data_IF_354660651727
#
_entry.id   IF_354660651727
#
_cell.length_a   1.000
_cell.length_b   1.000
_cell.length_c   1.000
_cell.angle_alpha   90.00
_cell.angle_beta   90.00
_cell.angle_gamma   90.00
#
_symmetry.space_group_name_H-M   'P 1'
#
loop_
_entity.id
_entity.type
_entity.pdbx_description
1 polymer ?
#
# COMPACT_ATOMS: atom_id res chain seq x y z
N UNK A 1 39.18 51.00 -6.47
CA UNK A 1 37.82 49.67 -5.88
C UNK A 1 37.28 49.80 -6.76
N UNK A 2 36.44 49.95 -7.81
CA UNK A 2 36.17 48.25 -8.51
C UNK A 2 36.35 47.31 -7.33
N UNK A 3 35.53 46.30 -7.60
CA UNK A 3 34.96 44.96 -6.84
C UNK A 3 33.50 45.00 -5.95
N UNK A 4 32.71 44.60 -6.94
CA UNK A 4 32.30 43.27 -7.90
C UNK A 4 31.06 43.40 -8.54
N UNK A 5 30.57 43.83 -9.49
CA UNK A 5 29.88 43.76 -10.34
C UNK A 5 29.31 45.45 -11.29
N UNK A 6 30.29 45.57 -12.17
CA UNK A 6 29.88 46.85 -12.47
C UNK A 6 28.96 47.74 -13.46
N UNK A 7 27.54 47.14 -12.68
CA UNK A 7 26.19 47.34 -13.38
C UNK A 7 25.48 48.69 -12.46
N UNK A 8 25.22 49.93 -12.42
CA UNK A 8 24.36 50.71 -11.90
C UNK A 8 23.10 49.71 -11.20
N UNK A 9 22.59 50.00 -10.04
CA UNK A 9 21.29 49.60 -9.63
C UNK A 9 20.25 49.76 -10.66
N UNK A 10 20.53 50.74 -11.27
CA UNK A 10 18.73 51.40 -12.51
C UNK A 10 19.42 50.42 -13.57
N UNK A 11 20.53 49.91 -13.94
CA UNK A 11 20.87 48.88 -15.34
C UNK A 11 20.63 47.54 -14.31
N UNK A 12 20.71 46.96 -13.21
CA UNK A 12 19.90 45.74 -12.76
C UNK A 12 18.67 45.33 -12.48
N UNK A 13 17.65 46.57 -12.44
CA UNK A 13 16.39 46.82 -12.21
C UNK A 13 16.19 46.92 -13.80
N UNK A 14 16.73 47.39 -15.14
CA UNK A 14 15.90 46.97 -16.28
C UNK A 14 16.61 45.58 -16.95
N UNK A 15 17.60 45.00 -16.44
CA UNK A 15 17.72 43.65 -16.78
C UNK A 15 16.65 42.41 -16.36
N UNK A 16 16.69 43.05 -15.19
CA UNK A 16 15.55 41.95 -14.62
C UNK A 16 13.72 42.22 -15.05
N UNK A 17 13.65 43.36 -15.69
CA UNK A 17 12.41 43.69 -15.86
C UNK A 17 12.03 43.12 -18.32
N UNK A 18 14.06 43.04 -18.45
CA UNK A 18 13.63 42.46 -20.00
C UNK A 18 13.80 41.02 -19.49
N UNK A 19 14.40 40.21 -18.49
CA UNK A 19 14.04 38.53 -18.28
C UNK A 19 12.56 38.62 -18.41
N UNK A 20 12.12 39.22 -17.23
CA UNK A 20 10.21 39.25 -17.12
C UNK A 20 9.56 39.32 -18.32
N UNK A 21 9.83 40.04 -19.06
CA UNK A 21 8.99 40.78 -20.36
C UNK A 21 9.43 39.27 -20.95
N UNK A 22 10.61 38.51 -21.04
CA UNK A 22 10.84 37.37 -21.89
C UNK A 22 10.42 36.02 -21.70
N UNK A 23 9.67 36.07 -20.79
CA UNK A 23 9.09 35.24 -20.01
C UNK A 23 7.65 35.11 -20.02
N UNK A 24 7.10 36.37 -19.90
CA UNK A 24 6.15 37.01 -20.52
C UNK A 24 5.57 36.58 -21.59
N UNK A 25 6.46 36.83 -22.97
CA UNK A 25 6.74 36.52 -24.35
C UNK A 25 6.55 35.27 -24.72
N UNK A 26 7.41 34.14 -23.91
CA UNK A 26 7.03 33.23 -24.61
C UNK A 26 5.42 32.47 -23.94
N UNK A 27 4.83 32.47 -22.91
CA UNK A 27 3.42 32.00 -22.68
C UNK A 27 2.44 32.71 -23.42
N UNK A 28 2.80 33.57 -24.04
CA UNK A 28 1.74 34.67 -24.71
C UNK A 28 0.47 35.23 -24.02
N UNK A 29 0.95 36.20 -22.50
CA UNK A 29 0.03 36.46 -21.29
C UNK A 29 -0.31 37.78 -21.84
N UNK A 30 0.59 38.72 -23.07
CA UNK A 30 -0.19 39.88 -23.66
C UNK A 30 0.52 40.20 -24.76
N UNK A 31 0.59 40.89 -25.60
CA UNK A 31 0.77 41.48 -26.73
C UNK A 31 2.34 42.21 -25.81
N UNK A 32 3.23 42.71 -27.38
CA UNK A 32 4.84 42.77 -26.87
C UNK A 32 4.24 44.64 -26.12
N UNK A 33 3.70 45.18 -27.01
CA UNK A 33 3.15 46.37 -26.09
C UNK A 33 2.60 46.50 -24.66
N UNK A 34 1.29 45.60 -24.50
CA UNK A 34 0.83 45.39 -23.20
C UNK A 34 2.03 44.80 -21.82
N UNK A 35 3.13 44.29 -22.24
CA UNK A 35 4.43 43.63 -21.62
C UNK A 35 5.25 44.69 -21.11
N UNK A 36 5.59 45.59 -22.61
CA UNK A 36 6.25 46.97 -21.67
C UNK A 36 6.03 47.28 -20.77
N UNK A 37 4.55 47.31 -20.75
CA UNK A 37 3.96 48.24 -19.61
C UNK A 37 4.18 47.66 -18.55
N UNK A 38 3.37 46.28 -18.67
CA UNK A 38 2.85 45.42 -17.06
C UNK A 38 4.77 45.14 -16.80
N UNK A 39 6.22 45.11 -17.10
CA UNK A 39 6.98 45.30 -16.54
C UNK A 39 8.23 46.40 -16.12
N UNK A 40 7.37 47.72 -16.31
CA UNK A 40 7.68 48.99 -16.16
C UNK A 40 8.56 49.76 -16.70
N UNK A 41 8.44 49.78 -18.30
CA UNK A 41 9.23 50.47 -19.74
C UNK A 41 7.94 51.74 -19.29
N UNK A 42 8.70 52.80 -19.68
CA UNK A 42 7.79 54.05 -19.77
C UNK A 42 7.18 53.79 -21.34
N UNK A 43 7.65 53.24 -22.30
CA UNK A 43 7.08 53.22 -23.70
C UNK A 43 7.34 51.94 -24.32
N UNK A 44 6.60 51.26 -25.06
CA UNK A 44 6.54 50.02 -26.30
C UNK A 44 7.80 50.45 -27.29
N UNK A 45 8.52 51.48 -27.38
CA UNK A 45 9.43 51.61 -28.33
C UNK A 45 10.72 51.75 -28.07
N UNK A 46 10.78 51.92 -26.43
CA UNK A 46 12.14 52.22 -25.62
C UNK A 46 12.39 51.04 -25.25
N UNK A 47 11.15 49.91 -25.09
CA UNK A 47 11.47 48.57 -24.33
C UNK A 47 11.85 47.61 -25.82
N UNK A 48 11.03 48.42 -27.06
CA UNK A 48 11.63 46.99 -28.08
C UNK A 48 13.18 47.34 -28.52
N UNK A 49 13.87 48.45 -28.43
CA UNK A 49 15.27 48.74 -28.43
C UNK A 49 16.21 48.59 -27.06
N UNK A 50 15.30 48.12 -26.17
CA UNK A 50 16.34 47.73 -24.93
C UNK A 50 16.23 46.06 -25.28
N UNK A 51 15.41 45.54 -25.32
CA UNK A 51 15.32 44.53 -25.91
C UNK A 51 15.97 43.43 -26.41
N UNK A 52 16.01 44.38 -28.04
CA UNK A 52 17.16 43.94 -28.97
C UNK A 52 17.94 44.20 -28.74
N UNK A 53 18.41 44.92 -27.92
CA UNK A 53 19.67 45.40 -27.47
C UNK A 53 20.08 44.16 -26.28
N UNK A 54 19.52 43.84 -25.44
CA UNK A 54 19.81 42.75 -24.84
C UNK A 54 19.64 41.20 -25.19
N UNK A 55 18.67 41.03 -26.05
CA UNK A 55 18.72 39.22 -26.24
C UNK A 55 18.93 39.30 -28.15
N UNK A 56 19.04 40.70 -28.71
CA UNK A 56 19.81 40.44 -30.31
C UNK A 56 18.92 40.28 -31.52
N UNK A 57 17.55 40.25 -31.02
CA UNK A 57 16.09 40.26 -31.62
C UNK A 57 15.21 41.20 -30.94
N UNK A 58 14.15 41.38 -31.68
CA UNK A 58 13.13 41.67 -31.74
C UNK A 58 12.15 41.13 -30.74
N UNK A 59 11.26 41.49 -29.63
CA UNK A 59 10.35 41.26 -28.50
C UNK A 59 9.38 40.08 -29.29
N UNK A 60 8.91 40.50 -30.88
CA UNK A 60 7.85 39.58 -31.23
C UNK A 60 8.46 38.02 -32.17
N UNK A 61 9.50 38.24 -32.10
CA UNK A 61 10.25 37.10 -32.42
C UNK A 61 10.82 35.74 -31.08
N UNK A 62 10.55 36.21 -30.30
CA UNK A 62 10.44 35.41 -29.01
C UNK A 62 9.72 33.96 -29.60
N UNK A 63 10.66 32.81 -29.30
CA UNK A 63 10.10 31.64 -30.20
C UNK A 63 9.22 30.78 -28.85
N UNK A 64 7.95 30.53 -28.74
CA UNK A 64 7.34 29.82 -27.83
C UNK A 64 8.01 28.48 -26.70
N UNK A 65 8.49 28.61 -25.79
CA UNK A 65 9.01 27.72 -24.71
C UNK A 65 7.24 26.75 -24.73
N UNK A 66 7.58 25.93 -25.70
CA UNK A 66 6.87 24.58 -25.99
C UNK A 66 6.39 23.92 -24.08
N UNK A 67 6.17 24.59 -23.67
CA UNK A 67 5.79 24.35 -22.19
C UNK A 67 4.15 23.23 -22.35
N UNK A 68 3.63 22.82 -23.54
CA UNK A 68 2.33 22.38 -23.45
C UNK A 68 2.24 21.19 -23.83
N UNK A 69 1.11 20.30 -23.38
CA UNK A 69 0.98 18.56 -24.11
C UNK A 69 -0.09 19.32 -25.39
N UNK A 70 0.00 18.11 -25.72
CA UNK A 70 -1.62 17.83 -26.81
C UNK A 70 -1.02 17.20 -28.22
N UNK A 71 -1.70 15.92 -28.69
CA UNK A 71 -2.14 15.62 -29.73
C UNK A 71 -1.61 15.92 -30.98
N UNK A 72 -0.68 14.35 -30.90
CA UNK A 72 -0.62 13.39 -32.23
C UNK A 72 0.16 13.94 -33.79
N UNK A 73 1.63 13.25 -33.36
CA UNK A 73 1.96 12.33 -35.00
C UNK A 73 2.50 11.40 -34.46
N UNK A 74 2.24 10.12 -34.62
CA UNK A 74 2.62 8.92 -34.31
C UNK A 74 4.07 8.76 -35.03
N UNK A 75 5.18 9.19 -34.08
CA UNK A 75 6.47 8.20 -34.24
C UNK A 75 6.71 7.44 -33.07
N UNK A 76 6.88 6.24 -33.14
CA UNK A 76 7.36 5.08 -32.72
C UNK A 76 7.66 5.05 -31.09
N UNK A 77 7.13 4.32 -29.90
CA UNK A 77 7.23 3.91 -29.13
C UNK A 77 6.50 4.89 -27.68
N UNK A 78 5.05 5.42 -28.01
CA UNK A 78 4.21 6.25 -26.98
C UNK A 78 2.88 5.43 -27.03
N UNK A 79 2.45 4.15 -28.08
CA UNK A 79 1.60 3.10 -27.83
C UNK A 79 2.21 2.23 -26.70
N UNK A 80 3.04 1.89 -26.54
CA UNK A 80 3.77 1.20 -24.91
C UNK A 80 3.80 1.91 -24.06
N UNK A 81 3.66 3.65 -23.77
CA UNK A 81 3.51 4.51 -22.68
C UNK A 81 1.85 4.12 -22.37
N UNK A 82 1.11 4.48 -23.43
CA UNK A 82 -0.64 4.43 -23.01
C UNK A 82 -1.02 3.08 -22.40
N UNK A 83 -0.74 2.17 -23.22
CA UNK A 83 -0.70 0.70 -22.39
C UNK A 83 -0.19 0.68 -21.19
N UNK A 84 0.91 0.56 -21.19
CA UNK A 84 1.83 0.25 -19.90
C UNK A 84 0.96 1.05 -18.72
N UNK A 85 0.32 2.05 -19.19
CA UNK A 85 0.00 3.03 -17.73
C UNK A 85 -1.32 2.78 -17.31
N UNK A 86 -2.25 2.14 -18.22
CA UNK A 86 -3.57 1.31 -18.02
C UNK A 86 -3.34 0.28 -18.16
N UNK A 87 -2.40 -0.64 -17.96
CA UNK A 87 -1.84 -2.01 -17.44
C UNK A 87 -1.39 -1.64 -16.37
N UNK A 88 -0.41 -0.88 -15.95
CA UNK A 88 0.18 -0.17 -14.47
C UNK A 88 -1.24 0.13 -13.57
N UNK A 89 -2.50 0.61 -14.03
CA UNK A 89 -3.26 1.36 -13.07
C UNK A 89 -4.13 -0.31 -12.78
N UNK A 90 -4.54 -0.80 -13.84
CA UNK A 90 -5.21 -2.56 -13.71
C UNK A 90 -4.38 -3.38 -13.02
N UNK A 91 -2.98 -3.44 -12.76
CA UNK A 91 -2.49 -4.00 -12.29
C UNK A 91 -2.31 -3.45 -10.55
N UNK A 92 -2.35 -2.19 -10.73
CA UNK A 92 -2.02 -1.73 -9.32
C UNK A 92 -3.81 -1.45 -8.46
N UNK A 93 -4.43 -1.44 -9.39
CA UNK A 93 -6.09 -1.72 -9.02
C UNK A 93 -6.13 -3.40 -8.64
N UNK A 94 -5.94 -4.18 -9.42
CA UNK A 94 -5.83 -5.76 -9.36
C UNK A 94 -4.71 -5.89 -7.86
N UNK A 95 -3.63 -5.26 -7.82
CA UNK A 95 -2.93 -5.34 -6.59
C UNK A 95 -3.69 -4.64 -5.50
N UNK A 96 -4.19 -3.50 -5.75
CA UNK A 96 -4.94 -3.14 -4.39
C UNK A 96 -6.43 -3.58 -4.01
N UNK A 97 -7.07 -4.30 -5.13
CA UNK A 97 -8.02 -5.38 -5.09
C UNK A 97 -7.83 -5.97 -3.89
N UNK A 98 -6.03 -6.91 -4.84
CA UNK A 98 -5.97 -8.21 -3.98
C UNK A 98 -5.19 -8.00 -2.85
N UNK A 99 -4.93 -6.67 -2.36
CA UNK A 99 -4.22 -6.19 -1.06
C UNK A 99 -5.63 -6.07 0.02
N UNK A 100 -6.15 -5.17 -0.76
CA UNK A 100 -7.82 -4.42 0.22
C UNK A 100 -8.25 -5.93 0.68
N UNK A 101 -8.87 -6.68 -0.09
CA UNK A 101 -9.07 -8.13 0.14
C UNK A 101 -8.48 -9.46 0.51
N UNK A 102 -7.28 -8.93 0.58
CA UNK A 102 -6.28 -9.65 1.51
C UNK A 102 -6.80 -9.64 3.21
N UNK A 103 -7.78 -8.73 3.80
CA UNK A 103 -8.36 -8.85 4.86
C UNK A 103 -9.93 -9.39 4.76
N UNK A 104 -9.58 -10.75 4.76
CA UNK A 104 -10.05 -12.18 4.02
C UNK A 104 -11.21 -11.42 6.14
N UNK A 105 -12.10 -10.99 6.23
CA UNK A 105 -12.89 -10.79 6.94
C UNK A 105 -12.94 -12.21 7.58
N UNK A 106 -12.67 -12.70 8.22
CA UNK A 106 -12.45 -14.33 8.62
C UNK A 106 -14.29 -13.21 10.23
N UNK A 107 -14.54 -13.08 9.35
CA UNK A 107 -16.03 -13.30 10.68
C UNK A 107 -15.86 -14.74 11.24
N UNK A 108 -15.18 -14.88 12.39
CA UNK A 108 -15.31 -15.97 12.96
C UNK A 108 -16.64 -16.00 13.83
N UNK A 109 -17.56 -16.65 12.91
CA UNK A 109 -18.62 -16.73 12.84
C UNK A 109 -19.17 -18.37 13.23
N UNK A 110 -18.53 -18.86 12.15
CA UNK A 110 -18.31 -20.60 13.09
C UNK A 110 -18.05 -20.80 14.17
N UNK A 111 -18.51 -20.67 15.32
CA UNK A 111 -18.09 -21.32 16.26
C UNK A 111 -18.03 -22.70 16.17
N UNK A 112 -16.14 -23.11 16.35
CA UNK A 112 -16.02 -24.29 16.11
C UNK A 112 -14.69 -24.45 17.00
N UNK A 113 -14.86 -25.99 17.09
CA UNK A 113 -13.96 -26.41 18.46
C UNK A 113 -13.24 -27.52 17.62
N UNK A 114 -11.52 -27.81 17.92
CA UNK A 114 -10.75 -29.01 17.99
C UNK A 114 -10.23 -29.26 19.43
N UNK A 115 -10.67 -30.84 19.63
CA UNK A 115 -10.28 -31.25 21.02
C UNK A 115 -9.03 -31.93 20.79
N UNK A 116 -7.68 -31.68 21.12
CA UNK A 116 -6.29 -32.19 20.73
C UNK A 116 -6.88 -33.56 21.45
N UNK A 117 -5.85 -34.77 21.25
CA UNK A 117 -5.49 -36.12 21.92
C UNK A 117 -4.88 -35.83 23.32
N UNK A 118 -5.63 -36.04 23.92
CA UNK A 118 -5.31 -35.90 25.76
C UNK A 118 -4.15 -36.45 26.12
N UNK A 119 -3.61 -36.00 27.26
CA UNK A 119 -2.40 -36.78 27.55
C UNK A 119 -2.28 -37.77 28.84
N UNK A 120 -2.16 -38.43 28.79
CA UNK A 120 -2.04 -39.37 29.84
C UNK A 120 -0.85 -39.18 30.94
N UNK A 121 -1.20 -38.84 32.42
CA UNK A 121 -0.37 -38.57 33.10
C UNK A 121 0.61 -39.59 34.21
N UNK A 122 0.82 -40.27 33.35
CA UNK A 122 1.41 -41.70 34.01
C UNK A 122 2.84 -42.00 33.25
N UNK A 123 3.86 -42.87 34.10
CA UNK A 123 5.00 -43.18 33.47
C UNK A 123 4.41 -44.56 32.42
N UNK A 124 3.01 -44.74 32.51
CA UNK A 124 2.65 -46.13 32.02
C UNK A 124 1.63 -45.76 30.58
N UNK A 125 2.57 -46.10 29.40
CA UNK A 125 1.99 -45.52 28.48
C UNK A 125 0.64 -46.70 27.66
N UNK A 126 0.49 -47.81 28.43
CA UNK A 126 -0.44 -48.58 28.36
C UNK A 126 -1.74 -48.08 28.42
N UNK A 127 -1.97 -46.95 29.42
CA UNK A 127 -3.00 -46.29 29.80
C UNK A 127 -3.64 -45.29 29.02
N UNK A 128 -3.05 -45.01 27.85
CA UNK A 128 -3.16 -43.93 26.75
C UNK A 128 -5.04 -43.91 26.72
N UNK A 129 -5.22 -45.25 26.59
CA UNK A 129 -6.83 -45.42 26.02
C UNK A 129 -7.87 -44.68 27.43
N UNK A 130 -7.14 -44.91 28.83
CA UNK A 130 -8.03 -43.62 29.44
C UNK A 130 -8.36 -42.25 29.03
N UNK A 131 -7.34 -41.75 29.02
CA UNK A 131 -6.96 -40.00 28.20
C UNK A 131 -8.18 -40.33 26.98
N UNK A 132 -7.76 -40.86 26.01
CA UNK A 132 -8.31 -40.91 24.80
C UNK A 132 -10.02 -41.52 24.90
N UNK A 133 -10.32 -41.90 25.85
CA UNK A 133 -11.93 -42.13 25.87
C UNK A 133 -12.39 -41.19 26.70
N UNK A 134 -11.83 -40.25 27.55
CA UNK A 134 -12.07 -38.94 28.19
C UNK A 134 -12.36 -37.93 26.88
N UNK A 135 -11.55 -37.68 26.16
CA UNK A 135 -11.27 -37.16 24.64
C UNK A 135 -12.79 -37.55 23.93
N UNK A 136 -12.75 -38.98 23.81
CA UNK A 136 -13.86 -39.06 22.90
C UNK A 136 -15.23 -38.89 23.53
N UNK A 137 -15.41 -38.95 25.01
CA UNK A 137 -16.70 -38.50 25.92
C UNK A 137 -16.37 -36.86 25.30
N UNK A 138 -15.89 -35.98 25.89
CA UNK A 138 -15.95 -34.49 25.40
C UNK A 138 -16.31 -33.91 23.74
N UNK A 139 -15.41 -34.84 22.81
CA UNK A 139 -16.14 -34.48 21.50
C UNK A 139 -17.63 -35.03 21.38
N UNK A 140 -17.97 -36.43 21.93
CA UNK A 140 -19.68 -36.66 21.45
C UNK A 140 -20.55 -35.61 22.56
N UNK A 141 -20.22 -35.38 23.58
CA UNK A 141 -21.17 -34.04 24.06
C UNK A 141 -21.07 -32.74 23.29
N UNK A 142 -19.90 -32.21 22.91
CA UNK A 142 -20.07 -30.92 22.04
C UNK A 142 -20.20 -31.45 20.63
N UNK A 143 -20.30 -32.27 19.82
CA UNK A 143 -21.08 -32.24 18.87
C UNK A 143 -22.28 -32.30 18.87
N UNK A 144 -23.30 -32.22 20.48
CA UNK A 144 -24.70 -31.85 20.39
C UNK A 144 -25.01 -30.73 20.57
N UNK A 145 -24.31 -29.98 20.63
CA UNK A 145 -24.63 -28.30 20.69
C UNK A 145 -24.55 -27.80 19.16
N UNK A 146 -25.43 -27.20 19.21
CA UNK A 146 -26.43 -26.88 17.99
C UNK A 146 -25.49 -25.95 17.39
N UNK A 147 -25.22 -25.37 16.12
CA UNK A 147 -24.62 -24.24 15.86
C UNK A 147 -23.09 -24.15 16.28
N UNK A 148 -22.38 -25.64 16.95
CA UNK A 148 -21.11 -25.88 17.02
C UNK A 148 -20.36 -26.81 16.15
N UNK A 149 -19.59 -26.07 15.03
CA UNK A 149 -18.55 -27.18 14.34
C UNK A 149 -17.96 -28.18 15.05
N UNK A 150 -17.43 -29.27 15.22
CA UNK A 150 -16.68 -29.91 16.28
C UNK A 150 -15.55 -31.18 14.88
N UNK A 151 -14.35 -30.23 15.61
CA UNK A 151 -13.30 -31.23 14.07
C UNK A 151 -13.81 -32.98 14.56
N UNK A 152 -13.01 -34.11 13.49
CA UNK A 152 -13.21 -34.91 14.15
C UNK A 152 -12.03 -35.53 14.58
N UNK A 153 -12.03 -36.40 15.54
CA UNK A 153 -11.05 -37.25 16.01
C UNK A 153 -9.87 -37.20 15.12
N UNK A 154 -9.80 -37.86 14.11
CA UNK A 154 -8.96 -38.56 13.17
C UNK A 154 -8.17 -37.14 12.47
N UNK A 155 -8.40 -35.92 12.21
CA UNK A 155 -8.12 -34.82 11.76
C UNK A 155 -7.02 -34.43 12.85
N UNK A 156 -7.49 -34.65 13.95
CA UNK A 156 -6.62 -33.92 14.98
C UNK A 156 -5.52 -34.84 15.79
N UNK A 157 -5.33 -36.38 15.23
CA UNK A 157 -4.54 -37.27 15.63
C UNK A 157 -3.06 -36.81 15.69
N UNK A 158 -3.07 -36.06 14.45
CA UNK A 158 -1.14 -35.68 13.96
C UNK A 158 -0.77 -34.85 15.17
N UNK A 159 -1.92 -34.08 15.96
CA UNK A 159 -1.19 -33.22 16.90
C UNK A 159 -0.90 -33.47 18.38
N UNK A 160 -1.02 -35.09 18.76
CA UNK A 160 -0.78 -35.38 19.72
C UNK A 160 0.26 -35.34 20.60
N UNK A 161 1.28 -34.95 20.10
CA UNK A 161 2.55 -34.39 20.12
C UNK A 161 2.66 -33.04 19.68
N UNK A 162 2.31 -32.04 19.72
CA UNK A 162 2.22 -31.12 18.96
C UNK A 162 3.54 -30.43 18.92
N UNK A 163 4.31 -29.98 18.18
CA UNK A 163 5.26 -28.91 18.09
C UNK A 163 5.23 -27.47 17.43
N UNK A 164 3.86 -27.61 17.06
CA UNK A 164 3.19 -26.30 16.78
C UNK A 164 2.82 -25.82 18.22
N UNK A 165 2.41 -24.09 18.05
CA UNK A 165 1.47 -23.06 18.74
C UNK A 165 0.05 -23.14 18.20
N UNK A 166 -0.60 -22.95 19.50
CA UNK A 166 -2.00 -23.65 19.51
C UNK A 166 -2.70 -22.79 18.26
N UNK A 167 -2.35 -21.33 18.01
CA UNK A 167 -2.63 -20.51 16.83
C UNK A 167 -2.55 -21.36 15.43
N UNK A 168 -0.78 -21.33 15.36
CA UNK A 168 -1.12 -22.19 13.84
C UNK A 168 -1.95 -23.52 14.05
N UNK A 169 -2.21 -23.92 15.00
CA UNK A 169 -3.37 -25.50 14.81
C UNK A 169 -4.47 -25.06 14.74
N UNK A 170 -4.91 -23.50 14.97
CA UNK A 170 -6.63 -23.27 14.65
C UNK A 170 -6.27 -23.09 13.36
N UNK A 171 -5.36 -22.36 13.17
CA UNK A 171 -5.45 -21.44 11.50
C UNK A 171 -5.11 -23.18 10.60
N UNK A 172 -4.77 -23.82 10.84
CA UNK A 172 -4.26 -25.14 9.67
C UNK A 172 -5.90 -25.99 10.14
N UNK A 173 -6.69 -26.19 11.22
CA UNK A 173 -8.19 -26.81 10.99
C UNK A 173 -8.84 -25.92 10.87
N UNK A 174 -8.70 -24.75 10.52
CA UNK A 174 -9.73 -23.61 10.42
C UNK A 174 -10.72 -23.58 11.71
N UNK A 175 -10.72 -23.76 12.63
CA UNK A 175 -11.39 -23.60 14.07
C UNK A 175 -10.94 -22.12 14.55
N UNK A 176 -12.36 -22.17 15.50
CA UNK A 176 -11.60 -20.47 16.33
C UNK A 176 -11.58 -21.09 18.03
N UNK A 177 -11.60 -22.53 18.04
CA UNK A 177 -11.23 -22.66 19.69
C UNK A 177 -10.82 -24.45 19.87
N UNK A 178 -9.43 -24.37 20.33
CA UNK A 178 -8.58 -25.37 20.52
C UNK A 178 -8.83 -25.89 22.31
N UNK A 179 -8.97 -26.90 22.50
CA UNK A 179 -8.96 -27.60 23.47
C UNK A 179 -8.02 -28.41 23.71
N UNK A 180 -7.30 -28.20 24.78
CA UNK A 180 -5.92 -29.12 25.22
C UNK A 180 -6.47 -29.67 26.49
N UNK A 181 -5.70 -31.08 26.86
CA UNK A 181 -5.85 -31.67 27.84
C UNK A 181 -5.64 -32.75 28.41
N UNK A 182 -5.42 -32.62 29.56
CA UNK A 182 -4.57 -33.92 30.16
C UNK A 182 -5.27 -35.06 31.42
N UNK A 183 -5.02 -36.16 31.26
CA UNK A 183 -6.21 -36.77 32.29
C UNK A 183 -4.72 -37.78 32.79
N UNK A 184 -5.71 -38.18 34.51
CA UNK A 184 -4.34 -39.04 35.13
C UNK A 184 -5.70 -39.36 36.31
N UNK A 185 -4.89 -40.77 36.82
CA UNK A 185 -5.82 -41.78 37.63
C UNK A 185 -5.07 -42.18 38.74
N UNK A 186 -5.48 -42.12 40.06
CA UNK A 186 -4.57 -42.48 41.18
C UNK A 186 -5.48 -43.32 41.79
N UNK A 187 -5.66 -44.89 41.34
CA UNK A 187 -6.39 -45.56 42.31
C UNK A 187 -8.00 -45.27 41.76
N UNK A 188 -8.80 -44.86 42.49
CA UNK A 188 -10.10 -44.48 42.28
C UNK A 188 -10.39 -42.88 42.15
N UNK A 189 -9.32 -41.93 42.02
CA UNK A 189 -9.51 -41.35 41.95
C UNK A 189 -8.77 -40.54 40.60
N UNK A 190 -9.75 -39.57 40.05
CA UNK A 190 -9.41 -39.04 38.66
C UNK A 190 -9.09 -37.79 38.50
N UNK A 191 -8.49 -37.01 38.00
CA UNK A 191 -8.00 -35.64 37.77
C UNK A 191 -8.10 -35.48 36.16
N UNK A 192 -8.75 -34.43 35.38
CA UNK A 192 -8.94 -33.74 34.24
C UNK A 192 -8.36 -32.41 34.75
N UNK A 193 -7.48 -32.26 33.59
CA UNK A 193 -7.20 -30.86 33.36
C UNK A 193 -7.36 -30.56 31.81
N UNK A 194 -8.17 -29.48 31.44
CA UNK A 194 -8.35 -28.66 30.20
C UNK A 194 -7.95 -27.06 30.37
N UNK A 195 -7.91 -26.84 29.51
CA UNK A 195 -7.80 -25.38 28.65
C UNK A 195 -7.91 -24.87 27.13
#
# INVERSE_FOLDING_TARGET
>A
MKILTGQSASHMIREYRLKKAFEMLQHKVATASEISYQVGFSSPSYFTTCFNEYFGYPPGKVRRSRSSGSTKKYSSSRKLIFISLATLVVVFSAFFIYFTVTERNIKITDKSIAVLPFKYLSDDPEKQYLADGVMEAILLHLSKIEDLRVIDRTSVEQYREPDKTAIIICKELDVGYLLEGSFQKYGDQAKLIVQ
#
